data_IF_175831916302
#
_entry.id   IF_175831916302
#
_cell.length_a   1.000
_cell.length_b   1.000
_cell.length_c   1.000
_cell.angle_alpha   90.00
_cell.angle_beta   90.00
_cell.angle_gamma   90.00
#
_symmetry.space_group_name_H-M   'P 1'
#
loop_
_entity.id
_entity.type
_entity.pdbx_description
1 polymer ?
#
# COMPACT_ATOMS: atom_id res chain seq x y z
N UNK A 1 36.15 -14.58 5.07
CA UNK A 1 37.42 -14.01 4.26
C UNK A 1 37.99 -12.41 5.01
N UNK A 2 37.44 -12.08 5.16
CA UNK A 2 37.36 -10.85 6.02
C UNK A 2 38.47 -10.65 7.23
N UNK A 3 38.25 -11.81 7.93
CA UNK A 3 38.91 -12.41 9.60
C UNK A 3 40.21 -12.88 9.11
N UNK A 4 40.48 -13.80 8.38
CA UNK A 4 41.73 -13.99 7.56
C UNK A 4 42.72 -13.62 7.18
N UNK A 5 42.01 -11.96 6.48
CA UNK A 5 42.50 -11.36 5.66
C UNK A 5 43.72 -10.32 7.09
N UNK A 6 43.12 -10.29 7.77
CA UNK A 6 43.46 -9.01 8.95
C UNK A 6 44.72 -9.56 9.33
N UNK A 7 44.92 -10.66 9.69
CA UNK A 7 45.69 -11.69 10.40
C UNK A 7 47.51 -11.26 9.96
N UNK A 8 47.44 -11.42 8.09
CA UNK A 8 49.18 -10.62 7.95
C UNK A 8 48.70 -9.47 7.58
N UNK A 9 49.97 -8.66 8.21
CA UNK A 9 50.18 -7.62 8.09
C UNK A 9 51.13 -7.23 6.91
N UNK A 10 50.40 -7.10 5.62
CA UNK A 10 50.70 -6.90 4.00
C UNK A 10 49.65 -6.42 3.73
N UNK A 11 50.36 -5.94 2.48
CA UNK A 11 49.26 -5.20 1.36
C UNK A 11 48.79 -6.18 0.73
N UNK A 12 46.93 -5.89 0.24
CA UNK A 12 46.16 -7.06 -0.66
C UNK A 12 45.92 -6.63 -1.26
N UNK A 13 45.68 -6.60 -2.60
CA UNK A 13 45.25 -5.81 -4.11
C UNK A 13 44.03 -6.89 -4.07
N UNK A 14 43.08 -6.34 -4.27
CA UNK A 14 41.97 -6.90 -5.18
C UNK A 14 41.77 -6.23 -7.18
N UNK A 15 41.95 -7.45 -7.60
CA UNK A 15 41.76 -7.47 -9.01
C UNK A 15 40.04 -7.74 -9.75
N UNK A 16 39.88 -7.13 -10.31
CA UNK A 16 38.66 -7.36 -10.99
C UNK A 16 38.91 -8.81 -12.18
N UNK A 17 38.37 -9.57 -12.26
CA UNK A 17 38.20 -10.60 -13.56
C UNK A 17 37.31 -10.60 -13.96
N UNK A 18 37.55 -10.51 -15.53
CA UNK A 18 35.97 -10.38 -16.51
C UNK A 18 35.16 -11.88 -16.67
N UNK A 19 34.18 -11.59 -16.53
CA UNK A 19 33.13 -12.46 -16.00
C UNK A 19 32.87 -13.49 -17.35
N UNK A 20 32.72 -12.88 -18.34
CA UNK A 20 32.48 -13.42 -19.51
C UNK A 20 33.71 -14.07 -20.35
N UNK A 21 34.91 -13.66 -20.63
CA UNK A 21 36.03 -13.96 -21.33
C UNK A 21 37.33 -14.30 -20.76
N UNK A 22 37.83 -15.64 -21.16
CA UNK A 22 39.36 -15.60 -20.81
C UNK A 22 39.96 -15.74 -19.39
N UNK A 23 38.53 -16.34 -18.87
CA UNK A 23 38.96 -16.78 -17.19
C UNK A 23 38.53 -18.62 -17.57
N UNK A 24 39.23 -19.96 -17.54
CA UNK A 24 38.52 -21.33 -17.98
C UNK A 24 37.73 -21.88 -16.98
N UNK A 25 37.35 -21.32 -15.56
CA UNK A 25 36.97 -21.23 -14.53
C UNK A 25 35.63 -20.30 -14.73
N UNK A 26 35.65 -19.27 -14.85
CA UNK A 26 33.89 -18.92 -15.21
C UNK A 26 33.65 -19.18 -16.44
N UNK A 27 34.17 -19.52 -17.25
CA UNK A 27 33.61 -20.29 -18.67
C UNK A 27 33.02 -21.70 -18.25
N UNK A 28 33.43 -22.09 -17.57
CA UNK A 28 32.92 -23.60 -17.16
C UNK A 28 31.71 -23.47 -16.48
N UNK A 29 31.98 -22.66 -15.44
CA UNK A 29 30.37 -22.00 -14.34
C UNK A 29 29.59 -21.80 -15.63
N UNK A 30 29.66 -21.06 -16.30
CA UNK A 30 28.67 -19.93 -17.26
C UNK A 30 28.06 -21.10 -18.07
N UNK A 31 29.08 -22.37 -18.91
CA UNK A 31 28.79 -23.26 -19.69
C UNK A 31 27.43 -24.44 -18.75
N UNK A 32 28.00 -24.73 -16.87
CA UNK A 32 27.25 -25.51 -16.51
C UNK A 32 25.45 -24.24 -16.46
N UNK A 33 26.14 -23.19 -16.24
CA UNK A 33 24.58 -22.13 -15.96
C UNK A 33 23.49 -22.28 -17.27
N UNK A 34 24.25 -22.36 -18.88
CA UNK A 34 23.33 -22.39 -19.44
C UNK A 34 22.85 -23.94 -20.03
N UNK A 35 23.98 -25.35 -19.55
CA UNK A 35 23.06 -26.25 -19.58
C UNK A 35 22.07 -26.00 -18.72
N UNK A 36 21.92 -25.72 -17.49
CA UNK A 36 21.21 -25.96 -16.49
C UNK A 36 19.66 -25.14 -16.89
N UNK A 37 20.15 -23.99 -17.86
CA UNK A 37 18.91 -23.17 -18.55
C UNK A 37 17.99 -23.67 -19.50
N UNK A 38 18.85 -25.20 -20.09
CA UNK A 38 18.47 -25.89 -21.32
C UNK A 38 18.20 -27.29 -20.79
N UNK A 39 18.51 -27.59 -20.09
CA UNK A 39 18.08 -29.09 -19.48
C UNK A 39 16.74 -28.98 -18.38
N UNK A 40 16.23 -27.72 -17.69
CA UNK A 40 15.04 -27.74 -17.18
C UNK A 40 14.25 -27.19 -18.33
N UNK A 41 13.15 -28.18 -17.72
CA UNK A 41 11.56 -27.79 -18.35
C UNK A 41 11.12 -26.69 -18.00
N UNK A 42 11.61 -25.58 -18.83
CA UNK A 42 10.67 -24.01 -19.03
C UNK A 42 9.17 -24.23 -18.44
N UNK A 43 8.98 -23.61 -17.08
CA UNK A 43 7.67 -23.70 -17.03
C UNK A 43 6.84 -22.33 -17.86
N UNK A 44 6.45 -22.83 -19.69
CA UNK A 44 5.87 -21.74 -20.07
C UNK A 44 4.35 -21.35 -19.29
N UNK A 45 4.45 -20.10 -18.44
CA UNK A 45 3.32 -19.31 -17.70
C UNK A 45 2.51 -19.18 -19.36
N UNK A 46 1.50 -19.94 -19.78
CA UNK A 46 0.35 -19.44 -21.17
C UNK A 46 0.24 -17.83 -20.64
N UNK A 47 0.61 -17.46 -19.90
CA UNK A 47 -0.10 -15.73 -20.19
C UNK A 47 1.14 -15.30 -19.39
N UNK A 48 0.88 -14.06 -20.05
CA UNK A 48 1.96 -13.58 -19.44
C UNK A 48 1.39 -12.24 -18.12
N UNK A 49 2.64 -12.24 -17.46
CA UNK A 49 2.60 -11.40 -16.06
C UNK A 49 1.52 -10.74 -16.20
N UNK A 50 0.94 -9.40 -17.09
CA UNK A 50 0.25 -8.39 -17.36
C UNK A 50 -0.69 -8.96 -17.43
N UNK A 51 -1.28 -10.15 -18.13
CA UNK A 51 -2.82 -10.86 -18.07
C UNK A 51 -3.24 -11.16 -16.99
N UNK A 52 -1.87 -12.20 -16.31
CA UNK A 52 -2.45 -12.62 -14.63
C UNK A 52 -2.64 -11.46 -14.08
N UNK A 53 -1.83 -10.35 -14.13
CA UNK A 53 -2.23 -9.20 -12.68
C UNK A 53 -3.58 -8.89 -13.57
N UNK A 54 -3.54 -8.13 -14.41
CA UNK A 54 -4.85 -7.47 -15.01
C UNK A 54 -6.10 -8.43 -14.03
N UNK A 55 -6.24 -10.11 -14.68
CA UNK A 55 -6.98 -10.92 -14.27
C UNK A 55 -7.93 -10.87 -12.64
N UNK A 56 -6.41 -11.40 -11.84
CA UNK A 56 -6.49 -11.51 -10.44
C UNK A 56 -6.70 -10.30 -10.09
N UNK A 57 -6.40 -9.10 -10.36
CA UNK A 57 -6.81 -7.35 -9.18
C UNK A 57 -8.56 -7.60 -10.05
N UNK A 58 -9.41 -8.01 -11.29
CA UNK A 58 -10.42 -7.93 -11.30
C UNK A 58 -11.32 -8.81 -11.12
N UNK A 59 -10.96 -9.53 -10.41
CA UNK A 59 -11.47 -11.18 -9.40
C UNK A 59 -11.87 -10.78 -8.55
N UNK A 60 -10.43 -10.05 -7.63
CA UNK A 60 -10.61 -9.73 -7.03
C UNK A 60 -11.46 -8.39 -6.53
N UNK A 61 -11.71 -7.61 -7.42
CA UNK A 61 -12.08 -6.18 -6.79
C UNK A 61 -13.77 -6.65 -7.29
N UNK A 62 -14.03 -7.90 -8.04
CA UNK A 62 -15.63 -7.77 -8.30
C UNK A 62 -15.85 -8.64 -6.93
N UNK A 63 -15.25 -9.87 -5.71
CA UNK A 63 -15.38 -10.40 -4.97
C UNK A 63 -15.45 -9.74 -4.04
N UNK A 64 -14.55 -8.20 -3.62
CA UNK A 64 -15.09 -7.22 -2.65
C UNK A 64 -15.85 -6.26 -2.72
N UNK A 65 -15.91 -6.17 -4.26
CA UNK A 65 -17.64 -5.51 -4.93
C UNK A 65 -19.27 -5.90 -4.17
N UNK A 66 -18.57 -7.69 -4.04
CA UNK A 66 -19.82 -8.21 -3.50
C UNK A 66 -20.03 -7.98 -2.42
N UNK A 67 -19.42 -8.54 -1.55
CA UNK A 67 -19.11 -8.74 -0.35
C UNK A 67 -19.27 -7.44 0.73
N UNK A 68 -18.89 -6.04 -0.20
CA UNK A 68 -18.81 -4.68 0.27
C UNK A 68 -20.31 -4.30 0.24
N UNK A 69 -21.32 -4.91 -0.88
CA UNK A 69 -22.51 -4.54 -1.08
C UNK A 69 -23.17 -5.18 0.09
N UNK A 70 -23.12 -6.29 0.39
CA UNK A 70 -23.89 -7.60 1.11
C UNK A 70 -23.62 -7.43 2.60
N UNK A 71 -22.39 -6.60 2.95
CA UNK A 71 -22.03 -5.99 4.39
C UNK A 71 -23.20 -4.94 5.20
N UNK A 72 -23.57 -5.70 6.71
CA UNK A 72 -24.71 -4.66 6.96
C UNK A 72 -23.40 -3.45 7.49
N UNK A 73 -22.15 -3.68 8.01
CA UNK A 73 -21.63 -2.48 8.17
C UNK A 73 -20.94 -1.70 6.55
N UNK A 74 -20.77 0.15 7.42
CA UNK A 74 -20.07 0.50 5.93
C UNK A 74 -21.36 1.33 5.57
N UNK A 75 -22.69 1.43 5.82
CA UNK A 75 -23.86 1.78 4.98
C UNK A 75 -23.79 3.36 4.29
N UNK A 76 -22.78 3.85 5.48
CA UNK A 76 -22.38 5.45 5.22
C UNK A 76 -21.74 5.43 4.02
N UNK A 77 -20.52 4.82 4.33
CA UNK A 77 -19.32 4.59 3.41
C UNK A 77 -20.11 4.47 2.29
N UNK A 78 -20.93 3.44 1.79
CA UNK A 78 -21.34 2.97 1.00
C UNK A 78 -22.22 4.15 -0.16
N UNK A 79 -23.01 5.16 0.61
CA UNK A 79 -23.68 6.35 0.28
C UNK A 79 -22.60 7.19 -0.57
N UNK A 80 -21.33 7.48 -0.32
CA UNK A 80 -20.23 7.86 -0.44
C UNK A 80 -19.29 7.37 -1.56
N UNK A 81 -19.42 5.86 -1.94
CA UNK A 81 -18.52 5.35 -2.41
C UNK A 81 -19.01 4.33 -3.12
N UNK A 82 -19.98 4.47 -4.47
CA UNK A 82 -21.03 3.44 -4.90
C UNK A 82 -19.95 2.61 -6.03
N UNK A 83 -19.36 2.48 -5.17
CA UNK A 83 -17.80 1.60 -6.38
C UNK A 83 -16.69 1.18 -5.04
N UNK A 84 -16.34 0.37 -5.00
CA UNK A 84 -15.23 -0.23 -4.39
C UNK A 84 -13.62 0.18 -5.14
N UNK A 85 -13.89 1.30 -5.66
CA UNK A 85 -12.52 2.06 -6.76
C UNK A 85 -11.40 2.14 -5.75
N UNK A 86 -10.74 2.11 -5.77
CA UNK A 86 -9.65 1.66 -4.56
C UNK A 86 -8.92 3.44 -5.16
N UNK A 87 -9.62 4.15 -5.94
CA UNK A 87 -9.14 5.39 -6.59
C UNK A 87 -9.62 6.14 -5.75
N UNK A 88 -10.68 6.10 -5.01
CA UNK A 88 -11.44 6.97 -4.28
C UNK A 88 -10.52 6.61 -2.84
N UNK A 89 -10.32 5.78 -2.39
CA UNK A 89 -9.63 6.00 -1.59
C UNK A 89 -7.89 6.44 -1.07
N UNK A 90 -7.44 6.45 -2.67
CA UNK A 90 -6.19 7.18 -2.53
C UNK A 90 -6.20 8.98 -3.31
N UNK A 91 -7.62 9.14 -3.09
CA UNK A 91 -7.56 10.70 -3.17
C UNK A 91 -7.48 11.86 -2.35
N UNK A 92 -7.78 11.29 -1.15
CA UNK A 92 -7.16 12.36 0.07
C UNK A 92 -7.59 11.27 1.29
N UNK A 93 -6.67 11.46 2.32
CA UNK A 93 -6.77 10.66 3.72
C UNK A 93 -7.64 11.81 4.67
N UNK A 94 -7.88 12.71 4.56
CA UNK A 94 -8.95 13.58 4.80
C UNK A 94 -10.14 13.32 4.52
N UNK A 95 -10.40 13.26 3.30
CA UNK A 95 -11.49 12.67 2.65
C UNK A 95 -12.16 11.20 3.08
N UNK A 96 -11.14 10.62 3.25
CA UNK A 96 -11.29 8.85 3.72
C UNK A 96 -12.25 9.32 5.66
N UNK A 97 -10.76 10.09 5.78
CA UNK A 97 -11.64 10.50 7.71
C UNK A 97 -13.04 10.49 7.71
N UNK A 98 -13.10 11.74 6.81
CA UNK A 98 -14.26 12.08 6.73
C UNK A 98 -15.76 11.46 6.46
N UNK A 99 -15.55 10.93 5.00
CA UNK A 99 -16.80 9.86 4.96
C UNK A 99 -16.74 8.95 6.16
N UNK A 100 -15.54 7.80 6.83
CA UNK A 100 -15.86 7.08 7.50
C UNK A 100 -16.00 7.56 8.75
N UNK A 101 -15.91 8.59 9.14
CA UNK A 101 -16.10 9.36 10.62
C UNK A 101 -14.82 9.24 11.57
N UNK A 102 -14.06 8.56 10.90
CA UNK A 102 -12.78 8.35 11.93
C UNK A 102 -11.13 9.45 11.45
N UNK A 103 -10.29 9.68 12.32
CA UNK A 103 -9.37 10.65 12.51
C UNK A 103 -9.70 11.38 13.62
N UNK A 104 -9.19 12.61 13.49
CA UNK A 104 -9.08 13.94 14.75
C UNK A 104 -10.39 14.33 15.42
N UNK A 105 -11.77 13.56 14.88
CA UNK A 105 -13.36 14.16 15.53
C UNK A 105 -13.16 13.81 16.80
N UNK A 106 -13.39 14.68 17.52
CA UNK A 106 -13.57 14.65 18.88
C UNK A 106 -14.73 13.90 19.20
N UNK A 107 -15.69 13.35 18.92
CA UNK A 107 -16.69 12.84 19.30
C UNK A 107 -16.06 11.10 19.02
N UNK A 108 -15.18 11.01 17.66
CA UNK A 108 -14.36 9.97 17.35
C UNK A 108 -13.37 9.41 18.71
N UNK A 109 -12.47 10.62 18.72
CA UNK A 109 -12.03 10.27 20.02
C UNK A 109 -12.16 9.80 21.45
N UNK A 110 -13.36 10.42 21.42
CA UNK A 110 -13.68 9.64 22.82
C UNK A 110 -14.53 8.59 22.97
N UNK A 111 -14.64 7.67 21.55
CA UNK A 111 -14.96 6.65 21.88
C UNK A 111 -13.70 6.05 22.41
N UNK A 112 -13.13 5.77 21.62
CA UNK A 112 -11.54 5.26 22.13
C UNK A 112 -11.36 5.36 23.51
N UNK A 113 -11.78 6.83 24.57
CA UNK A 113 -11.20 6.86 25.55
C UNK A 113 -10.11 8.04 25.38
N UNK A 114 -9.48 8.63 24.84
CA UNK A 114 -8.46 9.28 24.34
C UNK A 114 -8.72 10.87 24.67
N UNK A 115 -10.02 11.03 24.10
CA UNK A 115 -10.80 12.38 24.98
C UNK A 115 -11.53 12.45 25.84
N UNK A 116 -11.68 13.54 26.85
CA UNK A 116 -12.40 12.89 27.52
C UNK A 116 -14.29 13.95 27.53
N UNK A 117 -14.67 13.94 26.45
CA UNK A 117 -16.03 14.33 25.54
C UNK A 117 -16.37 14.04 24.27
N UNK A 118 -17.11 14.22 24.16
CA UNK A 118 -17.65 13.74 22.58
C UNK A 118 -18.20 15.34 22.14
N UNK A 119 -18.30 16.34 22.71
CA UNK A 119 -19.12 17.79 22.40
C UNK A 119 -17.53 18.43 22.28
N UNK A 120 -17.96 19.60 20.79
CA UNK A 120 -17.22 20.50 20.37
C UNK A 120 -17.56 21.63 21.20
N UNK A 121 -16.64 22.73 21.61
CA UNK A 121 -16.74 24.42 22.28
C UNK A 121 -17.94 24.73 21.90
N UNK A 122 -18.99 24.17 20.86
CA UNK A 122 -20.39 24.75 20.59
C UNK A 122 -21.31 23.88 21.84
N UNK A 123 -21.11 22.84 22.14
CA UNK A 123 -22.04 22.39 22.94
C UNK A 123 -22.46 20.38 22.29
N UNK A 124 -22.42 20.93 20.46
CA UNK A 124 -23.08 19.73 20.03
C UNK A 124 -21.48 18.76 19.39
N UNK A 125 -22.02 17.67 19.58
CA UNK A 125 -21.36 16.34 19.06
C UNK A 125 -20.37 16.87 17.95
N UNK A 126 -19.21 16.29 18.27
CA UNK A 126 -17.91 16.50 17.38
C UNK A 126 -17.46 15.88 16.34
N UNK A 127 -18.23 15.41 15.68
CA UNK A 127 -18.39 14.48 14.81
C UNK A 127 -18.16 14.73 13.28
N UNK A 128 -17.96 14.31 12.19
CA UNK A 128 -17.58 14.36 10.70
C UNK A 128 -19.36 14.53 9.72
N UNK A 129 -20.77 14.21 10.39
CA UNK A 129 -21.49 14.27 10.40
C UNK A 129 -22.07 15.92 9.98
N UNK A 130 -21.44 16.86 11.67
CA UNK A 130 -22.32 17.97 11.20
C UNK A 130 -21.51 18.84 9.98
N UNK A 131 -20.16 18.49 9.50
CA UNK A 131 -19.71 18.99 7.99
C UNK A 131 -20.52 19.28 6.69
N UNK A 132 -21.21 17.52 6.91
CA UNK A 132 -22.27 17.55 5.77
C UNK A 132 -23.47 18.04 6.19
N UNK A 133 -24.01 18.59 7.08
CA UNK A 133 -25.22 18.63 7.51
C UNK A 133 -25.65 20.45 7.40
N UNK A 134 -24.28 20.88 7.30
CA UNK A 134 -23.96 22.62 6.98
C UNK A 134 -23.48 22.93 6.03
N UNK A 135 -24.52 22.57 4.41
CA UNK A 135 -24.20 22.88 3.44
C UNK A 135 -25.59 23.16 2.82
N UNK A 136 -26.38 24.31 3.85
CA UNK A 136 -27.10 25.22 3.19
C UNK A 136 -27.34 26.51 4.02
N UNK A 137 -26.33 26.54 4.91
CA UNK A 137 -26.10 27.95 4.89
C UNK A 137 -23.91 28.56 5.28
N UNK A 138 -24.17 29.41 4.65
CA UNK A 138 -23.10 30.11 4.15
C UNK A 138 -21.88 30.41 5.49
N UNK A 139 -20.50 30.16 4.68
CA UNK A 139 -18.85 30.76 5.30
C UNK A 139 -18.59 29.81 5.95
N UNK A 140 -18.01 28.67 5.60
CA UNK A 140 -16.53 27.57 6.06
C UNK A 140 -15.60 28.93 6.42
N UNK A 141 -15.31 28.84 7.54
CA UNK A 141 -14.35 29.55 8.54
C UNK A 141 -13.87 28.87 9.39
N UNK A 142 -13.25 27.48 8.95
CA UNK A 142 -12.19 26.57 9.88
C UNK A 142 -11.30 25.68 8.90
N UNK A 143 -10.05 26.40 8.45
CA UNK A 143 -8.79 26.24 8.44
C UNK A 143 -7.73 27.52 8.26
N UNK A 144 -7.56 28.38 9.21
CA UNK A 144 -6.50 29.34 9.82
C UNK A 144 -6.27 29.36 11.06
N UNK A 145 -5.48 28.71 11.49
CA UNK A 145 -4.59 29.96 12.54
C UNK A 145 -3.20 28.80 13.01
N UNK A 146 -2.22 29.48 12.95
CA UNK A 146 -0.86 29.50 12.62
C UNK A 146 0.20 28.31 12.65
#
# INVERSE_FOLDING_TARGET
>A
MKEKLSSVGGYVSLSWVKAHTGNPENETENHFAKLATEIGNGFEIPASHFFLKKNIKRDLLNEWNLSWWDSETGKRGKDFLPTTDLELLTLNKYLVYLVTRHGSFIAYLHRFDIYYTSLCLCGIIGDAGLIFLNVDLQRIFILQSP
#
